data_IF_539496003550
#
_entry.id   IF_539496003550
#
_cell.length_a   1.000
_cell.length_b   1.000
_cell.length_c   1.000
_cell.angle_alpha   90.00
_cell.angle_beta   90.00
_cell.angle_gamma   90.00
#
_symmetry.space_group_name_H-M   'P 1'
#
loop_
_entity.id
_entity.type
_entity.pdbx_description
1 polymer ?
#
# COMPACT_ATOMS: atom_id res chain seq x y z
N UNK A 1 9.19 -17.70 -18.06
CA UNK A 1 7.38 -17.48 -18.24
C UNK A 1 6.84 -16.24 -18.05
N UNK A 2 6.83 -15.53 -18.89
CA UNK A 2 6.32 -14.00 -18.64
C UNK A 2 4.84 -14.10 -18.37
N UNK A 3 3.73 -14.84 -19.09
CA UNK A 3 2.44 -14.77 -18.52
C UNK A 3 1.76 -15.66 -17.71
N UNK A 4 2.71 -16.52 -16.92
CA UNK A 4 2.32 -17.10 -15.52
C UNK A 4 3.34 -15.88 -14.23
N UNK A 5 1.79 -16.20 -13.14
CA UNK A 5 2.94 -15.85 -11.81
C UNK A 5 3.08 -16.71 -10.74
N UNK A 6 4.06 -16.79 -9.90
CA UNK A 6 4.24 -17.85 -8.46
C UNK A 6 3.39 -16.89 -7.33
N UNK A 7 2.42 -18.22 -7.33
CA UNK A 7 1.64 -17.94 -6.12
C UNK A 7 1.90 -18.02 -4.74
N UNK A 8 2.17 -17.11 -4.05
CA UNK A 8 3.11 -17.14 -2.42
C UNK A 8 2.16 -18.21 -1.58
N UNK A 9 0.73 -18.20 -1.23
CA UNK A 9 0.29 -19.35 -0.71
C UNK A 9 0.56 -20.67 -0.74
N UNK A 10 0.13 -20.98 -3.01
CA UNK A 10 0.50 -22.15 -2.89
C UNK A 10 1.68 -22.78 -3.49
N UNK A 11 2.45 -21.57 -3.76
CA UNK A 11 4.11 -21.61 -4.27
C UNK A 11 4.10 -22.91 -5.70
N UNK A 12 2.56 -22.43 -6.31
CA UNK A 12 2.59 -23.19 -7.72
C UNK A 12 2.48 -21.82 -8.85
N UNK A 13 3.12 -22.07 -10.01
CA UNK A 13 2.91 -21.42 -11.02
C UNK A 13 1.53 -21.22 -11.56
N UNK A 14 0.23 -19.89 -12.06
CA UNK A 14 -0.54 -19.75 -12.30
C UNK A 14 -0.90 -19.07 -13.76
N UNK A 15 -1.15 -19.16 -14.50
CA UNK A 15 -1.82 -18.62 -15.93
C UNK A 15 -1.82 -17.26 -15.49
N UNK A 16 -1.99 -16.04 -16.11
CA UNK A 16 -2.75 -14.47 -15.99
C UNK A 16 -3.90 -14.75 -16.51
N UNK A 17 -5.03 -14.01 -15.38
CA UNK A 17 -5.73 -13.58 -16.01
C UNK A 17 -5.86 -12.42 -16.63
N UNK A 18 -6.27 -11.91 -17.95
CA UNK A 18 -6.21 -10.26 -17.90
C UNK A 18 -7.18 -9.72 -17.22
N UNK A 19 -8.55 -10.49 -16.99
CA UNK A 19 -9.63 -9.79 -16.21
C UNK A 19 -9.40 -9.64 -14.28
N UNK A 20 -8.02 -9.79 -14.08
CA UNK A 20 -7.75 -9.68 -12.73
C UNK A 20 -6.93 -8.75 -12.52
N UNK A 21 -7.60 -7.27 -12.09
CA UNK A 21 -6.44 -5.85 -11.80
C UNK A 21 -6.79 -5.68 -10.64
N UNK A 22 -5.80 -4.49 -10.15
CA UNK A 22 -6.14 -4.30 -8.62
C UNK A 22 -8.12 -3.32 -8.42
N UNK A 23 -8.41 -3.10 -9.57
CA UNK A 23 -9.74 -2.42 -9.31
C UNK A 23 -10.79 -3.48 -9.30
N UNK A 24 -10.43 -5.12 -9.86
CA UNK A 24 -11.29 -5.88 -9.56
C UNK A 24 -10.58 -7.54 -9.67
N UNK A 25 -10.67 -7.84 -8.61
CA UNK A 25 -9.96 -8.97 -8.71
C UNK A 25 -10.80 -10.52 -8.40
N UNK A 26 -12.06 -10.40 -9.02
CA UNK A 26 -12.75 -11.21 -8.90
C UNK A 26 -12.87 -13.01 -9.92
N UNK A 27 -11.42 -12.21 -10.87
CA UNK A 27 -11.15 -13.48 -11.52
C UNK A 27 -9.79 -14.02 -11.01
N UNK A 28 -9.22 -14.00 -9.99
CA UNK A 28 -8.15 -14.85 -9.75
C UNK A 28 -8.28 -16.61 -9.71
N UNK A 29 -7.56 -16.87 -10.82
CA UNK A 29 -7.64 -18.39 -10.84
C UNK A 29 -6.33 -19.26 -10.24
N UNK A 30 -6.58 -18.76 -8.78
CA UNK A 30 -6.14 -20.04 -7.74
C UNK A 30 -6.89 -21.11 -6.96
N UNK A 31 -6.89 -22.13 -6.82
CA UNK A 31 -8.32 -22.93 -6.10
C UNK A 31 -8.15 -22.74 -4.63
N UNK A 32 -6.71 -22.47 -3.72
CA UNK A 32 -7.07 -22.32 -2.80
C UNK A 32 -7.14 -20.98 -2.34
N UNK A 33 -8.17 -21.52 -1.23
CA UNK A 33 -9.03 -20.00 -0.45
C UNK A 33 -8.18 -19.28 0.02
N UNK A 34 -6.56 -19.91 0.40
CA UNK A 34 -5.74 -18.55 0.80
C UNK A 34 -5.07 -18.04 0.20
N UNK A 35 -5.13 -18.22 -1.24
CA UNK A 35 -4.98 -17.15 -2.45
C UNK A 35 -6.00 -15.96 -2.52
N UNK A 36 -6.76 -15.85 -1.88
CA UNK A 36 -7.92 -14.67 -2.18
C UNK A 36 -8.25 -14.04 -0.73
N UNK A 37 -6.78 -14.28 0.18
CA UNK A 37 -7.28 -13.31 1.48
C UNK A 37 -5.64 -12.45 1.41
N UNK A 38 -4.46 -12.97 0.60
CA UNK A 38 -3.45 -12.36 0.69
C UNK A 38 -3.23 -10.99 -0.31
N UNK A 39 -3.50 -9.97 -0.28
CA UNK A 39 -4.03 -8.92 -0.97
C UNK A 39 -2.97 -7.40 -0.03
N UNK A 40 -1.97 -6.87 -1.21
CA UNK A 40 -1.02 -6.12 -0.25
C UNK A 40 -2.29 -4.72 -0.09
N UNK A 41 -1.76 -4.41 1.37
CA UNK A 41 -2.16 -3.04 2.33
C UNK A 41 -3.36 -3.32 2.89
N UNK A 42 -3.50 -3.01 3.95
CA UNK A 42 -4.94 -2.85 4.48
C UNK A 42 -5.39 -1.97 4.51
N UNK A 43 -4.64 -0.58 4.05
CA UNK A 43 -5.10 0.62 3.71
C UNK A 43 -6.15 0.49 2.22
N UNK A 44 -5.90 -0.17 1.09
CA UNK A 44 -5.97 -0.70 0.01
C UNK A 44 -7.45 -1.08 0.06
N UNK A 45 -7.31 -2.12 0.86
CA UNK A 45 -8.51 -3.42 0.51
C UNK A 45 -9.89 -3.19 1.43
N UNK A 46 -9.80 -2.02 2.05
CA UNK A 46 -11.06 -1.07 2.40
C UNK A 46 -11.62 -0.09 1.46
N UNK A 47 -10.97 -0.05 0.54
CA UNK A 47 -10.83 1.41 -0.17
C UNK A 47 -11.40 1.28 -1.82
N UNK A 48 -11.77 0.38 -2.16
CA UNK A 48 -12.38 -0.42 -3.99
C UNK A 48 -10.62 -0.85 -4.91
N UNK A 49 -9.50 -0.69 -3.72
CA UNK A 49 -8.12 -0.90 -4.38
C UNK A 49 -7.30 -2.23 -3.68
N UNK A 50 -7.41 -3.27 -4.92
CA UNK A 50 -6.41 -4.27 -3.98
C UNK A 50 -5.06 -5.16 -4.61
N UNK A 51 -4.55 -4.20 -4.64
CA UNK A 51 -3.14 -4.15 -5.23
C UNK A 51 -2.89 -5.99 -4.83
N UNK A 52 -1.94 -6.72 -5.25
CA UNK A 52 -1.44 -8.60 -5.34
C UNK A 52 -0.05 -8.97 -5.73
N UNK A 53 0.42 -9.84 -5.08
CA UNK A 53 1.77 -9.93 -5.64
C UNK A 53 1.75 -10.34 -6.80
N UNK A 54 1.04 -10.99 -7.35
CA UNK A 54 1.05 -11.66 -8.76
C UNK A 54 1.03 -10.14 -9.67
N UNK A 55 -0.17 -9.31 -9.18
CA UNK A 55 -0.11 -7.91 -10.07
C UNK A 55 1.23 -6.76 -9.83
N UNK A 56 2.15 -7.04 -8.81
CA UNK A 56 3.54 -6.66 -8.79
C UNK A 56 4.43 -7.40 -9.23
N UNK A 57 4.34 -8.75 -9.24
CA UNK A 57 5.24 -9.75 -10.86
C UNK A 57 5.01 -9.36 -11.76
N UNK A 58 3.26 -9.45 -12.32
CA UNK A 58 3.13 -9.51 -13.78
C UNK A 58 3.45 -8.35 -14.27
N UNK A 59 3.49 -6.92 -13.57
CA UNK A 59 3.53 -5.40 -13.82
C UNK A 59 5.46 -5.67 -14.68
N UNK A 60 5.87 -5.96 -13.55
CA UNK A 60 7.31 -5.97 -13.33
C UNK A 60 7.58 -6.74 -14.54
N UNK A 61 7.22 -8.21 -15.19
CA UNK A 61 7.52 -8.87 -15.86
C UNK A 61 7.15 -8.12 -17.66
N UNK A 62 5.81 -8.10 -17.49
CA UNK A 62 5.37 -7.85 -18.76
C UNK A 62 5.75 -5.92 -18.74
N UNK A 63 6.28 -5.36 -17.98
CA UNK A 63 7.26 -4.17 -18.67
C UNK A 63 8.66 -4.25 -19.05
N UNK A 64 9.34 -5.19 -18.87
CA UNK A 64 10.65 -5.92 -18.95
C UNK A 64 10.49 -6.37 -20.56
N UNK A 65 9.40 -6.86 -21.36
CA UNK A 65 8.96 -7.15 -22.55
C UNK A 65 8.77 -6.24 -23.60
N UNK A 66 8.32 -4.60 -23.09
CA UNK A 66 8.16 -3.83 -23.83
C UNK A 66 7.37 -4.28 -25.06
N UNK A 67 8.03 -3.59 -26.11
CA UNK A 67 6.95 -3.59 -27.95
C UNK A 67 6.89 -5.30 -28.62
N UNK A 68 7.44 -6.17 -27.51
CA UNK A 68 7.35 -7.33 -27.58
C UNK A 68 6.09 -8.27 -27.33
N UNK A 69 4.87 -7.28 -25.88
CA UNK A 69 3.80 -7.76 -25.71
C UNK A 69 2.95 -7.90 -26.76
N UNK A 70 2.18 -9.04 -26.80
CA UNK A 70 0.81 -9.03 -27.40
C UNK A 70 0.13 -8.13 -27.03
N UNK A 71 -1.04 -7.54 -27.12
CA UNK A 71 -1.92 -6.62 -27.50
C UNK A 71 -2.86 -6.42 -26.04
N UNK A 72 -3.42 -7.79 -25.69
CA UNK A 72 -3.88 -8.22 -24.31
C UNK A 72 -2.99 -8.05 -23.27
N UNK A 73 -2.08 -8.58 -23.68
CA UNK A 73 -0.83 -8.10 -22.11
C UNK A 73 -0.56 -6.38 -21.55
N UNK A 74 -0.41 -5.69 -22.78
CA UNK A 74 -0.07 -4.42 -22.99
C UNK A 74 -1.34 -4.07 -22.24
N UNK A 75 -2.37 -4.21 -23.07
CA UNK A 75 -3.78 -3.68 -21.86
C UNK A 75 -3.48 -3.73 -20.79
N UNK A 76 -3.32 -5.48 -20.52
CA UNK A 76 -3.47 -5.71 -19.19
C UNK A 76 -2.09 -4.77 -17.96
N UNK A 77 -0.85 -4.76 -18.71
CA UNK A 77 -0.09 -3.98 -18.02
C UNK A 77 -1.12 -2.38 -17.83
N UNK A 78 -1.13 -1.58 -18.73
CA UNK A 78 -2.33 -0.73 -18.68
C UNK A 78 -2.79 -0.49 -17.70
N UNK A 79 -3.94 -1.43 -17.25
CA UNK A 79 -4.85 -1.70 -16.31
C UNK A 79 -4.44 -1.89 -14.99
N UNK A 80 -3.55 -2.82 -14.84
CA UNK A 80 -2.43 -2.82 -13.82
C UNK A 80 -1.66 -1.05 -13.00
N UNK A 81 -1.22 -0.32 -13.70
CA UNK A 81 -0.33 0.67 -13.62
C UNK A 81 -1.35 2.36 -13.44
N UNK A 82 -2.81 2.09 -13.98
CA UNK A 82 -3.72 2.71 -14.30
C UNK A 82 -3.91 3.60 -12.90
N UNK A 83 -3.95 4.92 -12.79
CA UNK A 83 -4.29 5.46 -11.57
C UNK A 83 -5.59 4.87 -11.13
N UNK A 84 -5.33 5.04 -9.64
CA UNK A 84 -7.23 4.96 -9.01
C UNK A 84 -7.17 5.98 -8.42
N UNK A 85 -8.56 6.27 -8.26
CA UNK A 85 -9.35 7.49 -7.54
C UNK A 85 -10.05 6.89 -6.85
N UNK A 86 -10.85 7.14 -5.69
CA UNK A 86 -12.03 6.53 -4.83
C UNK A 86 -11.96 7.67 -3.64
N UNK A 87 -13.11 7.58 -2.56
CA UNK A 87 -13.09 8.13 -1.26
C UNK A 87 -12.92 6.65 -0.38
N UNK A 88 -12.03 6.91 0.20
CA UNK A 88 -11.84 6.30 1.45
C UNK A 88 -13.34 6.71 2.35
N UNK A 89 -14.01 5.72 3.04
CA UNK A 89 -15.15 6.13 3.62
C UNK A 89 -13.68 5.28 5.55
N UNK A 90 -14.35 5.78 6.22
CA UNK A 90 -13.60 5.52 7.84
C UNK A 90 -14.93 5.27 8.63
N UNK A 91 -15.24 4.26 9.52
CA UNK A 91 -16.24 4.02 10.40
C UNK A 91 -16.24 4.75 10.99
N UNK A 92 -17.30 5.62 11.93
CA UNK A 92 -17.50 6.45 12.87
C UNK A 92 -17.33 5.43 14.25
N UNK A 93 -16.71 5.74 15.12
CA UNK A 93 -17.98 5.44 16.24
C UNK A 93 -19.12 5.43 16.42
N UNK A 94 -20.55 5.14 16.95
CA UNK A 94 -21.47 5.38 16.62
C UNK A 94 -22.02 6.37 17.21
N UNK A 95 -21.33 7.26 18.20
CA UNK A 95 -21.47 8.55 18.63
C UNK A 95 -21.07 9.80 17.87
N UNK A 96 -20.34 9.56 16.50
CA UNK A 96 -19.61 10.07 16.06
C UNK A 96 -20.88 10.57 14.34
N UNK A 97 -21.59 11.65 14.42
CA UNK A 97 -22.29 11.83 13.36
C UNK A 97 -22.55 11.93 11.70
N UNK A 98 -21.33 12.02 11.32
CA UNK A 98 -20.89 11.52 10.32
C UNK A 98 -19.93 11.43 9.35
N UNK A 99 -19.95 10.40 8.63
CA UNK A 99 -18.78 9.10 7.96
C UNK A 99 -17.30 10.16 7.10
N UNK A 100 -16.33 9.75 8.44
CA UNK A 100 -14.98 10.32 8.26
C UNK A 100 -14.92 10.45 6.70
N UNK A 101 -14.55 10.75 5.33
CA UNK A 101 -13.87 11.26 4.28
C UNK A 101 -12.79 11.36 3.83
N UNK A 102 -11.85 10.61 3.07
CA UNK A 102 -10.89 11.41 2.37
C UNK A 102 -10.94 10.75 0.76
N UNK A 103 -10.27 11.63 0.11
CA UNK A 103 -10.25 11.27 -1.29
C UNK A 103 -9.47 10.48 -1.71
N UNK A 104 -9.00 9.11 -1.98
CA UNK A 104 -8.19 8.57 -1.64
C UNK A 104 -7.64 8.23 -3.55
N UNK A 105 -6.15 8.09 -3.87
CA UNK A 105 -5.50 7.85 -4.90
C UNK A 105 -4.54 6.99 -4.66
N UNK A 106 -4.41 5.94 -5.65
CA UNK A 106 -3.09 5.38 -6.00
C UNK A 106 -2.37 5.74 -7.37
N UNK A 107 -1.21 5.70 -7.23
CA UNK A 107 -0.31 5.94 -8.49
C UNK A 107 0.62 4.60 -8.82
N UNK A 108 0.74 3.87 -10.13
CA UNK A 108 2.01 3.11 -9.81
C UNK A 108 3.39 3.58 -10.83
N UNK A 109 4.41 2.88 -10.16
CA UNK A 109 5.38 3.46 -11.50
C UNK A 109 5.81 1.84 -11.16
N UNK A 110 7.04 1.85 -11.82
CA UNK A 110 7.88 0.77 -12.47
C UNK A 110 9.38 1.50 -12.48
N UNK A 111 10.79 1.34 -11.00
CA UNK A 111 11.65 1.89 -11.64
C UNK A 111 12.53 0.95 -11.04
N UNK A 112 13.78 0.91 -12.19
CA UNK A 112 14.64 0.01 -11.87
C UNK A 112 14.78 -1.54 -11.27
N UNK A 113 13.46 -2.06 -12.31
CA UNK A 113 12.56 -3.43 -12.21
C UNK A 113 11.87 -3.66 -10.77
N UNK A 114 11.95 -2.34 -10.11
CA UNK A 114 10.66 -2.06 -8.81
C UNK A 114 9.48 -1.80 -9.01
N UNK A 115 8.29 -2.74 -8.22
CA UNK A 115 6.83 -1.67 -8.38
C UNK A 115 6.99 -0.70 -7.09
N UNK A 116 6.49 0.34 -7.72
CA UNK A 116 6.05 1.43 -6.42
C UNK A 116 5.05 2.13 -6.81
N UNK A 117 4.62 2.41 -5.12
CA UNK A 117 3.29 3.28 -5.36
C UNK A 117 3.35 4.64 -4.58
N UNK A 118 3.01 5.50 -4.89
CA UNK A 118 2.08 6.77 -4.23
C UNK A 118 1.00 6.04 -3.87
N UNK A 119 0.51 6.25 -2.86
CA UNK A 119 -1.44 6.63 -1.95
C UNK A 119 -0.99 8.28 -1.61
N UNK A 120 -2.25 8.69 -1.71
CA UNK A 120 -2.36 9.78 -0.96
C UNK A 120 -4.08 9.76 -0.83
N UNK A 121 -4.33 10.08 0.78
CA UNK A 121 -4.93 10.66 1.71
C UNK A 121 -5.61 11.94 1.21
N UNK A 122 -6.52 12.66 1.06
CA UNK A 122 -7.02 13.98 0.92
C UNK A 122 -8.00 14.27 1.67
N UNK A 123 -7.82 15.18 3.20
CA UNK A 123 -8.66 15.00 3.87
C UNK A 123 -9.23 16.71 3.86
N UNK A 124 -10.59 17.10 3.45
CA UNK A 124 -11.26 18.31 3.19
C UNK A 124 -11.29 19.23 4.62
N UNK A 125 -10.83 20.58 4.67
CA UNK A 125 -11.22 21.17 5.85
C UNK A 125 -12.39 21.82 5.89
N UNK A 126 -13.00 21.50 6.80
CA UNK A 126 -14.32 22.46 6.83
C UNK A 126 -13.98 23.77 7.38
N UNK A 127 -14.99 24.38 6.69
CA UNK A 127 -14.79 26.25 6.95
C UNK A 127 -15.50 26.39 8.13
N UNK A 128 -16.67 25.48 8.69
CA UNK A 128 -17.38 26.13 10.15
C UNK A 128 -16.51 24.65 11.17
N UNK A 129 -15.94 23.77 10.60
CA UNK A 129 -15.28 22.99 11.94
C UNK A 129 -13.98 22.79 12.19
N UNK A 130 -13.35 23.50 11.20
CA UNK A 130 -11.77 23.05 10.73
C UNK A 130 -11.39 21.34 10.43
N UNK A 131 -10.24 20.77 10.70
CA UNK A 131 -9.98 19.46 10.61
C UNK A 131 -9.22 19.05 12.00
N UNK A 132 -9.95 18.25 12.58
CA UNK A 132 -9.40 17.74 13.49
C UNK A 132 -8.72 16.64 13.34
N UNK A 133 -7.90 16.16 14.73
CA UNK A 133 -7.69 14.41 14.65
C UNK A 133 -8.14 13.40 14.23
N UNK A 134 -9.82 13.27 15.31
CA UNK A 134 -10.77 12.94 15.07
C UNK A 134 -11.39 12.54 14.01
N UNK A 135 -11.48 13.50 13.28
CA UNK A 135 -11.84 13.32 11.64
C UNK A 135 -11.25 12.72 10.83
N UNK A 136 -9.80 12.34 10.81
CA UNK A 136 -8.99 11.95 10.15
C UNK A 136 -8.91 10.37 9.76
N UNK A 137 -9.72 9.42 10.64
CA UNK A 137 -10.13 8.28 10.45
C UNK A 137 -9.10 6.92 11.10
N UNK A 138 -8.91 6.00 10.41
CA UNK A 138 -8.23 5.05 10.48
C UNK A 138 -7.31 5.01 9.45
N UNK A 139 -6.27 6.00 9.17
CA UNK A 139 -5.28 5.77 8.01
C UNK A 139 -4.29 4.86 8.34
N UNK A 140 -3.50 4.37 7.67
CA UNK A 140 -2.37 3.58 7.59
C UNK A 140 -1.97 4.42 6.15
N UNK A 141 -0.62 3.60 6.46
CA UNK A 141 0.30 3.98 5.46
C UNK A 141 1.16 3.01 5.06
N UNK A 142 0.96 2.10 6.08
CA UNK A 142 2.37 0.63 6.08
C UNK A 142 1.33 -0.57 7.11
N UNK A 143 1.16 -1.82 7.24
CA UNK A 143 1.05 -2.54 8.35
C UNK A 143 1.52 -1.73 9.60
N UNK A 144 2.75 -1.53 9.28
CA UNK A 144 3.17 -0.98 10.43
C UNK A 144 3.12 0.51 11.40
N UNK A 145 2.27 0.98 10.75
CA UNK A 145 2.11 2.64 10.85
C UNK A 145 0.58 2.59 10.67
N UNK A 146 0.03 3.27 11.56
CA UNK A 146 -1.80 3.48 11.09
C UNK A 146 -1.93 4.52 12.19
N UNK A 147 -2.87 5.65 11.97
CA UNK A 147 -3.48 6.42 13.00
C UNK A 147 -4.34 5.91 14.34
N UNK A 148 -4.60 4.96 13.85
CA UNK A 148 -5.75 4.11 14.99
C UNK A 148 -5.99 3.00 15.02
N UNK A 149 -6.02 1.82 16.13
CA UNK A 149 -6.17 0.09 15.57
C UNK A 149 -7.54 0.32 14.63
N UNK A 150 -7.48 -0.34 13.80
CA UNK A 150 -8.59 -1.14 13.03
C UNK A 150 -9.27 -2.32 13.65
N UNK A 151 -10.22 -2.00 13.90
CA UNK A 151 -11.25 -3.05 14.51
C UNK A 151 -10.68 -4.61 13.69
N UNK A 152 -10.44 -5.12 14.30
CA UNK A 152 -10.16 -6.77 14.27
C UNK A 152 -8.79 -6.91 13.30
N UNK A 153 -8.28 -5.46 13.09
CA UNK A 153 -6.55 -5.80 12.74
C UNK A 153 -6.01 -5.67 14.15
N UNK A 154 -5.03 -6.84 14.89
CA UNK A 154 -4.04 -6.96 15.72
C UNK A 154 -2.95 -6.43 14.89
N UNK A 155 -2.66 -5.35 15.16
CA UNK A 155 -1.19 -4.39 14.92
C UNK A 155 -0.33 -5.48 15.73
N UNK A 156 1.14 -5.20 15.04
CA UNK A 156 2.47 -6.13 16.23
C UNK A 156 2.30 -4.68 16.92
N UNK A 157 2.30 -5.03 18.33
CA UNK A 157 2.45 -3.47 19.20
C UNK A 157 3.84 -3.85 19.47
N UNK A 158 4.66 -2.14 18.80
CA UNK A 158 5.59 -1.75 18.56
C UNK A 158 5.45 -0.21 18.76
N UNK A 159 6.41 0.48 19.70
CA UNK A 159 6.29 1.97 19.96
C UNK A 159 5.91 2.75 18.25
N UNK A 160 6.03 2.23 17.15
CA UNK A 160 5.93 3.01 15.91
C UNK A 160 4.42 3.35 15.48
N UNK A 161 3.90 2.79 16.32
CA UNK A 161 2.44 2.94 15.83
C UNK A 161 1.75 4.78 16.27
N UNK A 162 2.91 5.56 16.18
CA UNK A 162 2.88 6.61 16.84
C UNK A 162 3.61 7.50 15.95
N UNK A 163 3.92 7.17 15.36
CA UNK A 163 4.68 7.71 14.19
C UNK A 163 4.08 8.78 13.17
N UNK A 164 2.91 8.40 12.58
CA UNK A 164 2.07 8.40 11.88
C UNK A 164 1.03 9.63 12.46
N UNK A 165 0.79 9.34 13.76
CA UNK A 165 -0.23 9.92 14.62
C UNK A 165 0.29 11.05 15.30
N UNK A 166 1.73 11.17 15.35
CA UNK A 166 2.36 12.37 16.13
C UNK A 166 2.97 13.72 14.34
N UNK A 167 2.67 12.87 12.93
CA UNK A 167 2.82 13.14 11.96
C UNK A 167 1.67 14.39 11.76
N UNK A 168 0.37 13.52 12.06
CA UNK A 168 -0.69 13.95 11.69
C UNK A 168 -1.22 15.40 12.76
N UNK A 169 -0.69 14.99 13.91
CA UNK A 169 -0.82 16.35 15.13
C UNK A 169 -0.39 17.56 14.92
N UNK A 170 1.51 17.04 14.64
CA UNK A 170 2.28 18.12 14.13
C UNK A 170 1.55 18.89 12.64
N UNK A 171 1.24 18.49 11.79
CA UNK A 171 0.54 18.74 10.56
C UNK A 171 -0.27 19.79 10.97
N UNK A 172 -1.69 19.31 11.67
CA UNK A 172 -2.94 19.99 12.37
C UNK A 172 -2.17 21.14 12.74
N UNK A 173 -1.34 21.41 13.47
CA UNK A 173 -1.14 22.37 14.21
C UNK A 173 -0.04 23.63 13.59
N UNK A 174 0.81 22.76 12.51
CA UNK A 174 1.89 23.46 12.11
C UNK A 174 1.74 23.48 10.85
N UNK A 175 0.37 23.84 9.75
CA UNK A 175 0.21 24.23 8.77
C UNK A 175 0.76 24.07 7.41
N UNK A 176 2.04 25.31 7.89
CA UNK A 176 2.71 25.44 6.60
C UNK A 176 4.07 24.55 6.79
N UNK A 177 4.31 23.37 7.40
CA UNK A 177 5.39 22.62 7.73
C UNK A 177 4.82 21.22 7.31
N UNK A 178 5.75 20.54 6.10
CA UNK A 178 5.51 19.41 5.70
C UNK A 178 6.26 18.45 6.98
N UNK A 179 5.51 17.62 7.52
CA UNK A 179 5.81 16.21 8.35
C UNK A 179 6.54 15.08 7.70
N UNK A 180 7.62 14.67 7.58
CA UNK A 180 8.08 13.58 7.04
C UNK A 180 8.61 12.38 7.74
N UNK A 181 8.20 11.35 7.39
CA UNK A 181 8.63 10.01 8.10
C UNK A 181 8.68 8.76 7.25
N UNK A 182 9.10 7.72 7.90
CA UNK A 182 9.02 6.74 7.25
C UNK A 182 9.04 5.26 8.53
N UNK A 183 8.92 4.57 7.64
CA UNK A 183 8.73 3.12 8.39
C UNK A 183 9.93 2.25 8.74
N UNK A 184 10.43 1.91 9.86
CA UNK A 184 11.55 1.37 10.40
C UNK A 184 11.42 0.04 9.96
N UNK A 185 10.27 -0.89 9.80
CA UNK A 185 10.18 -2.09 9.32
C UNK A 185 10.04 -2.37 7.97
N UNK A 186 9.33 -1.60 6.81
CA UNK A 186 8.80 -1.62 5.50
C UNK A 186 9.45 -0.75 4.81
N UNK A 187 9.65 -0.76 3.49
CA UNK A 187 10.29 0.42 2.89
C UNK A 187 8.70 1.09 2.06
N UNK A 188 8.67 2.05 2.91
CA UNK A 188 7.58 3.02 3.12
C UNK A 188 8.09 4.33 3.61
N UNK A 189 7.53 5.48 2.89
CA UNK A 189 7.98 7.06 3.35
C UNK A 189 7.00 7.27 3.44
N UNK A 190 6.50 7.99 3.92
CA UNK A 190 5.57 9.41 4.00
C UNK A 190 5.52 10.78 4.61
N UNK A 191 4.35 11.99 4.07
CA UNK A 191 4.95 12.69 4.46
C UNK A 191 3.14 13.24 4.87
N UNK A 192 3.09 14.14 5.48
CA UNK A 192 1.73 14.45 5.77
C UNK A 192 1.95 15.95 5.96
N UNK A 193 1.03 17.04 4.96
CA UNK A 193 1.41 18.22 4.59
C UNK A 193 -0.16 18.37 4.12
N UNK A 194 0.13 20.38 4.28
CA UNK A 194 -1.14 20.73 4.03
C UNK A 194 -1.23 21.18 2.03
N UNK A 195 -2.35 21.27 1.49
CA UNK A 195 -2.15 21.73 0.07
C UNK A 195 -3.34 22.61 -0.27
N UNK A 196 -3.47 23.45 -0.36
CA UNK A 196 -4.49 24.38 0.12
C UNK A 196 -5.41 24.25 1.25
N UNK A 197 -6.35 23.92 0.63
CA UNK A 197 -7.77 23.80 1.86
C UNK A 197 -7.61 22.56 2.74
N UNK A 198 -6.61 21.40 2.00
CA UNK A 198 -6.58 19.53 2.30
C UNK A 198 -5.41 19.34 3.11
N UNK A 199 -5.87 18.45 4.02
CA UNK A 199 -4.63 18.10 4.47
C UNK A 199 -4.42 16.83 3.79
N UNK A 200 -2.98 16.20 3.19
CA UNK A 200 -2.60 15.21 2.43
C UNK A 200 -1.57 14.41 3.33
N UNK A 201 -1.97 13.35 3.36
CA UNK A 201 -1.12 11.61 3.13
C UNK A 201 -1.24 11.36 2.46
N UNK A 202 0.61 11.32 2.09
CA UNK A 202 1.40 10.83 1.35
C UNK A 202 2.06 9.55 1.46
N UNK A 203 2.12 8.49 1.19
CA UNK A 203 2.88 7.47 1.28
C UNK A 203 3.22 7.02 -0.09
N UNK A 204 4.41 6.61 -0.21
CA UNK A 204 5.27 5.83 -1.04
C UNK A 204 5.89 4.52 -0.32
N UNK A 205 5.81 3.64 -1.35
CA UNK A 205 5.74 2.06 -1.06
C UNK A 205 6.32 1.55 -2.13
N UNK A 206 7.71 0.60 -1.54
CA UNK A 206 8.12 -0.34 -2.83
C UNK A 206 7.86 -1.61 -2.38
N UNK A 207 6.80 -2.11 -3.36
CA UNK A 207 6.68 -3.79 -3.30
C UNK A 207 7.74 -4.75 -4.27
N UNK A 208 8.88 -4.42 -4.14
CA UNK A 208 9.98 -5.31 -4.71
C UNK A 208 10.28 -5.57 -6.33
N UNK A 209 10.82 -6.29 -6.60
CA UNK A 209 10.62 -6.87 -7.86
C UNK A 209 9.71 -8.00 -8.29
N UNK A 210 9.94 -9.06 -9.24
CA UNK A 210 8.77 -9.81 -9.78
C UNK A 210 9.26 -11.10 -8.96
N UNK A 211 10.47 -11.10 -8.65
CA UNK A 211 11.12 -12.32 -7.80
C UNK A 211 10.18 -12.60 -6.25
N UNK A 212 10.04 -14.08 -6.35
CA UNK A 212 9.16 -14.71 -5.16
C UNK A 212 8.29 -13.59 -3.69
N UNK A 213 7.54 -14.17 -3.43
CA UNK A 213 6.89 -13.23 -2.23
C UNK A 213 7.78 -13.34 -0.90
N UNK A 214 8.65 -13.98 -0.83
CA UNK A 214 9.95 -14.56 0.12
C UNK A 214 11.19 -13.00 -0.07
N UNK A 215 11.36 -12.10 -1.31
CA UNK A 215 12.03 -10.76 -1.33
C UNK A 215 11.50 -10.13 -0.35
N UNK A 216 12.20 -9.59 0.53
CA UNK A 216 11.57 -8.89 1.80
C UNK A 216 10.79 -7.32 1.91
N UNK A 217 10.98 -7.16 0.54
CA UNK A 217 9.87 -6.01 0.58
C UNK A 217 8.41 -6.43 0.34
N UNK A 218 7.81 -6.98 -0.32
CA UNK A 218 6.46 -7.66 -0.83
C UNK A 218 6.29 -8.22 0.94
N UNK A 219 6.86 -8.94 1.30
CA UNK A 219 6.49 -9.53 2.78
C UNK A 219 6.41 -8.29 4.29
N UNK A 220 7.29 -7.41 4.05
CA UNK A 220 7.29 -6.73 4.60
C UNK A 220 5.96 -5.63 4.83
N UNK A 221 5.82 -5.25 3.53
CA UNK A 221 4.44 -4.28 3.19
C UNK A 221 2.96 -5.10 3.24
N UNK A 222 2.96 -6.65 3.48
CA UNK A 222 1.95 -6.98 2.83
C UNK A 222 1.60 -7.94 4.69
N UNK A 223 0.08 -7.98 5.45
CA UNK A 223 -0.18 -8.36 6.04
C UNK A 223 -0.35 -9.94 5.88
N UNK A 224 -0.15 -10.79 6.06
CA UNK A 224 -0.83 -12.16 5.89
C UNK A 224 -1.43 -12.99 6.85
N UNK A 225 -2.55 -13.21 6.37
CA UNK A 225 -3.80 -13.76 7.38
C UNK A 225 -3.41 -15.17 8.19
N UNK A 226 -3.01 -16.01 7.94
CA UNK A 226 -2.41 -17.17 8.29
C UNK A 226 -1.93 -16.45 9.68
N UNK A 227 -0.75 -15.66 9.54
CA UNK A 227 0.01 -15.80 10.64
C UNK A 227 -1.17 -15.50 12.13
N UNK A 228 -1.84 -15.66 12.05
CA UNK A 228 -3.12 -15.06 13.20
C UNK A 228 -3.14 -16.71 14.55
N UNK A 229 -2.63 -17.72 13.76
CA UNK A 229 -2.62 -19.09 14.83
C UNK A 229 -1.17 -19.69 15.70
N UNK A 230 -0.10 -18.94 14.56
CA UNK A 230 0.91 -19.92 15.12
C UNK A 230 2.50 -18.92 14.92
N UNK A 231 3.21 -18.73 15.41
CA UNK A 231 4.16 -17.49 16.07
C UNK A 231 5.68 -17.90 15.38
N UNK A 232 5.76 -18.95 14.48
CA UNK A 232 7.27 -19.24 13.72
C UNK A 232 8.12 -18.24 13.03
N UNK A 233 7.18 -16.92 12.31
CA UNK A 233 7.35 -15.93 11.90
C UNK A 233 8.66 -14.65 12.43
N UNK A 234 8.77 -14.94 13.76
CA UNK A 234 9.64 -13.73 14.68
C UNK A 234 10.89 -14.24 14.66
N UNK A 235 11.49 -15.15 13.90
CA UNK A 235 12.62 -15.41 13.72
C UNK A 235 13.45 -15.18 12.32
N UNK A 236 12.65 -14.92 11.36
CA UNK A 236 13.65 -14.75 9.81
C UNK A 236 13.47 -13.61 10.04
N UNK A 237 12.85 -12.15 10.84
CA UNK A 237 12.92 -11.01 10.52
C UNK A 237 14.80 -10.20 11.50
N UNK A 238 15.32 -11.45 12.03
CA UNK A 238 16.37 -10.66 12.71
C UNK A 238 17.89 -11.30 11.92
N UNK A 239 17.59 -11.83 10.72
CA UNK A 239 19.13 -12.22 9.82
C UNK A 239 19.13 -11.55 8.93
N UNK A 240 18.05 -11.52 7.84
CA UNK A 240 18.10 -9.95 7.11
C UNK A 240 17.99 -8.83 7.41
N UNK A 241 19.41 -8.40 7.20
CA UNK A 241 19.75 -6.59 7.45
C UNK A 241 18.46 -6.09 6.67
N UNK A 242 17.86 -5.41 7.57
CA UNK A 242 16.79 -3.91 6.99
C UNK A 242 17.69 -3.23 5.72
N UNK A 243 17.42 -3.59 4.41
CA UNK A 243 18.28 -3.09 3.26
C UNK A 243 17.20 -1.71 3.50
N UNK A 244 16.67 -1.48 3.76
CA UNK A 244 16.14 -0.12 3.94
C UNK A 244 16.02 1.13 5.55
N UNK A 245 17.43 1.00 5.73
CA UNK A 245 17.58 1.81 7.25
C UNK A 245 17.86 3.29 6.95
N UNK A 246 17.33 4.11 5.57
CA UNK A 246 17.67 4.87 5.39
C UNK A 246 16.21 6.11 5.01
N UNK A 247 15.40 6.14 5.65
CA UNK A 247 14.16 7.25 5.09
C UNK A 247 14.25 8.18 4.12
N UNK A 248 13.59 8.08 3.03
CA UNK A 248 13.40 8.98 2.11
C UNK A 248 14.02 8.54 0.97
N UNK A 249 14.37 7.36 0.57
CA UNK A 249 15.04 6.79 -0.43
C UNK A 249 13.99 6.35 -1.35
N UNK A 250 12.81 5.46 -0.77
CA UNK A 250 11.27 5.22 -1.83
C UNK A 250 10.97 6.46 -1.81
N UNK A 251 11.02 7.38 -1.67
CA UNK A 251 10.26 8.73 -2.49
C UNK A 251 10.75 9.44 -2.86
N UNK A 252 12.18 9.39 -3.07
CA UNK A 252 13.63 9.92 -3.88
C UNK A 252 13.18 9.47 -4.88
N UNK A 253 13.54 8.09 -4.95
CA UNK A 253 13.05 6.76 -6.41
C UNK A 253 11.78 6.90 -7.18
N UNK A 254 10.83 7.21 -6.30
CA UNK A 254 9.54 7.59 -6.78
C UNK A 254 9.28 8.69 -7.87
N UNK A 255 9.74 9.96 -7.02
CA UNK A 255 9.57 11.41 -7.68
C UNK A 255 10.71 11.50 -8.65
N UNK A 256 12.10 11.49 -8.53
CA UNK A 256 12.91 11.35 -9.49
C UNK A 256 13.13 10.69 -10.88
N UNK A 257 12.42 9.69 -10.67
CA UNK A 257 11.82 8.72 -12.17
C UNK A 257 11.23 9.72 -12.62
N UNK A 258 11.18 9.71 -13.98
CA UNK A 258 10.50 10.34 -15.09
C UNK A 258 9.60 8.79 -15.43
N UNK A 259 8.06 9.89 -15.71
CA UNK A 259 6.96 8.67 -16.21
C UNK A 259 7.38 7.85 -17.45
#
# INVERSE_FOLDING_TARGET
MPYRWVCEPCMKLHDISTKDTPRDTSQIHCRKIQCWLLYSHFVHRAQGYRLGHRHVQLAVKLSRLGNNLLKEHQLYLEAIMAPYVGTAMFPTDPIDVAPRSAKHTVRCKIVDGRFLTLTTFAYSRSRRHGLKMSMIGAVAVCQHQASKMLEGARFVSSGELMTLTCALEIALHFPKFPVLGHCTQCPVDYEVSWKGNSLRVRAWADFGTDEGAKEGSWGAVVRDPRRGRDYDYYYYRRDTPSIYPVGGLVRASYEEAKP
#
